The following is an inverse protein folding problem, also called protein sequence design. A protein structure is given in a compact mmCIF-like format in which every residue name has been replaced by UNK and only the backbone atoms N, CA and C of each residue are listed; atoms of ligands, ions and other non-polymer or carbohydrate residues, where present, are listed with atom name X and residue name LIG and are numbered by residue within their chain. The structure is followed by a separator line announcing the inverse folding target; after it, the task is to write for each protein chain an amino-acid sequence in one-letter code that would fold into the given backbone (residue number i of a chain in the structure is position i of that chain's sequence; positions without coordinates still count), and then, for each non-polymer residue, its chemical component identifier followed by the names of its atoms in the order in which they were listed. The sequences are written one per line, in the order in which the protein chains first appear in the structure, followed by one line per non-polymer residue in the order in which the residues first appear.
data_IF_203693444949
#
_entry.id   IF_203693444949
#
_cell.length_a   1.000
_cell.length_b   1.000
_cell.length_c   1.000
_cell.angle_alpha   90.00
_cell.angle_beta   90.00
_cell.angle_gamma   90.00
#
_symmetry.space_group_name_H-M   'P 1'
#
loop_
_entity.id
_entity.type
_entity.pdbx_description
1 polymer ?
#
# COMPACT_ATOMS: atom_id res chain seq x y z
N UNK A 1 -14.26 7.65 -27.42
CA UNK A 1 -14.65 8.59 -26.49
C UNK A 1 -13.67 8.50 -25.65
N UNK A 2 -12.61 9.80 -25.98
CA UNK A 2 -10.78 10.29 -26.15
C UNK A 2 -11.32 10.34 -24.38
N UNK A 3 -10.63 10.17 -23.54
CA UNK A 3 -10.91 10.24 -22.19
C UNK A 3 -9.80 11.74 -22.13
N UNK A 4 -10.55 12.65 -21.52
CA UNK A 4 -9.68 13.52 -21.08
C UNK A 4 -8.44 13.40 -19.96
N UNK A 5 -7.47 13.17 -20.50
CA UNK A 5 -5.85 12.81 -19.86
C UNK A 5 -6.08 13.95 -18.45
N UNK A 6 -6.26 13.45 -17.57
CA UNK A 6 -6.05 14.06 -16.09
C UNK A 6 -4.94 14.80 -16.62
N UNK A 7 -4.57 16.15 -16.07
CA UNK A 7 -3.03 17.14 -15.93
C UNK A 7 -2.46 16.14 -14.70
N UNK A 8 -0.98 15.78 -14.69
CA UNK A 8 -0.32 15.36 -14.52
C UNK A 8 1.50 16.03 -13.99
N UNK A 9 1.07 16.44 -12.99
CA UNK A 9 1.90 17.87 -12.45
C UNK A 9 3.07 16.65 -11.78
N UNK A 10 4.38 17.30 -11.50
CA UNK A 10 5.48 16.24 -11.10
C UNK A 10 6.24 17.87 -10.33
N UNK A 11 6.43 17.37 -8.96
CA UNK A 11 7.44 18.04 -8.21
C UNK A 11 8.64 17.12 -7.49
N UNK A 12 9.82 17.48 -7.72
CA UNK A 12 11.11 17.03 -6.87
C UNK A 12 11.03 17.73 -5.68
N UNK A 13 10.61 17.02 -4.53
CA UNK A 13 10.80 17.85 -3.10
C UNK A 13 12.29 16.96 -2.49
N UNK A 14 13.12 16.35 -2.89
CA UNK A 14 14.62 16.08 -2.35
C UNK A 14 15.35 15.64 -3.61
N UNK A 15 16.55 14.86 -3.78
CA UNK A 15 17.33 14.15 -4.43
C UNK A 15 16.63 12.77 -5.13
N UNK A 16 15.73 12.14 -3.67
CA UNK A 16 15.25 10.91 -3.09
C UNK A 16 13.36 11.01 -3.31
N UNK A 17 13.31 12.35 -3.60
CA UNK A 17 11.44 12.20 -3.00
C UNK A 17 10.76 12.74 -4.47
N UNK A 18 10.17 12.51 -5.43
CA UNK A 18 9.40 12.85 -5.85
C UNK A 18 8.26 12.58 -5.93
N UNK A 19 6.69 13.68 -6.45
CA UNK A 19 5.45 13.57 -5.89
C UNK A 19 4.57 13.42 -7.31
N UNK A 20 3.79 13.32 -7.39
CA UNK A 20 3.47 13.10 -8.93
C UNK A 20 1.87 13.39 -8.32
N UNK A 21 1.17 14.61 -8.82
CA UNK A 21 -0.10 14.91 -8.52
C UNK A 21 -0.79 14.43 -10.37
N UNK A 22 -1.79 13.35 -9.89
CA UNK A 22 -2.77 13.24 -11.02
C UNK A 22 -4.31 13.97 -10.73
N UNK A 23 -4.67 14.98 -11.48
CA UNK A 23 -5.68 15.65 -11.08
C UNK A 23 -6.91 14.54 -12.31
N UNK A 24 -7.75 14.14 -11.48
CA UNK A 24 -9.01 13.93 -12.26
C UNK A 24 -10.09 15.02 -12.51
N UNK A 25 -10.24 16.14 -11.60
CA UNK A 25 -11.54 16.78 -11.65
C UNK A 25 -10.70 18.00 -10.86
N UNK A 26 -11.35 18.84 -10.56
CA UNK A 26 -11.18 20.18 -9.64
C UNK A 26 -11.32 19.98 -8.18
N UNK A 27 -11.77 18.70 -7.90
CA UNK A 27 -12.13 18.52 -6.63
C UNK A 27 -11.22 17.42 -5.99
N UNK A 28 -11.04 16.30 -7.13
CA UNK A 28 -10.29 15.28 -7.14
C UNK A 28 -9.14 14.69 -7.69
N UNK A 29 -8.06 14.65 -6.81
CA UNK A 29 -6.78 14.13 -7.40
C UNK A 29 -6.24 12.98 -6.86
N UNK A 30 -5.20 12.36 -7.54
CA UNK A 30 -4.52 10.97 -7.01
C UNK A 30 -3.15 11.60 -6.54
N UNK A 31 -2.62 11.22 -5.79
CA UNK A 31 -0.96 11.85 -5.24
C UNK A 31 -0.09 10.74 -4.86
N UNK A 32 0.95 10.48 -5.98
CA UNK A 32 2.12 9.07 -5.81
C UNK A 32 2.98 10.17 -5.08
N UNK A 33 3.50 9.76 -3.80
CA UNK A 33 4.55 10.26 -3.08
C UNK A 33 5.66 9.63 -3.41
N UNK A 34 6.62 9.42 -3.91
CA UNK A 34 7.98 8.05 -4.10
C UNK A 34 9.16 8.65 -3.14
N UNK A 35 9.55 7.98 -2.66
CA UNK A 35 10.80 7.50 -1.52
C UNK A 35 12.09 6.45 -2.09
N UNK A 36 13.01 6.69 -2.75
CA UNK A 36 13.59 5.04 -3.35
C UNK A 36 12.66 4.81 -3.84
N UNK A 37 12.44 3.50 -3.23
CA UNK A 37 11.57 2.34 -4.03
C UNK A 37 10.23 1.96 -3.31
N UNK A 38 10.17 3.03 -2.74
CA UNK A 38 8.27 3.25 -1.88
C UNK A 38 8.06 3.90 -2.73
N UNK A 39 6.48 3.55 -2.74
CA UNK A 39 5.25 4.48 -3.25
C UNK A 39 3.99 4.54 -1.68
N UNK A 40 3.73 5.73 -1.85
CA UNK A 40 2.95 6.06 -1.74
C UNK A 40 1.69 6.77 -2.19
N UNK A 41 0.07 6.09 -2.11
CA UNK A 41 -0.65 6.46 -3.27
C UNK A 41 -2.19 7.59 -2.28
N UNK A 42 -2.42 8.23 -2.45
CA UNK A 42 -3.14 8.78 -1.67
C UNK A 42 -4.36 9.56 -3.03
N UNK A 43 -5.41 8.95 -2.37
CA UNK A 43 -6.38 9.68 -3.22
C UNK A 43 -7.35 11.06 -2.16
N UNK A 44 -7.36 12.45 -2.87
CA UNK A 44 -7.97 13.40 -1.99
C UNK A 44 -9.10 13.53 -3.09
N UNK A 45 -10.51 13.27 -2.72
CA UNK A 45 -11.79 13.65 -3.27
C UNK A 45 -12.29 15.13 -1.89
N UNK A 46 -13.13 15.56 -2.15
CA UNK A 46 -14.38 16.43 -1.96
C UNK A 46 -14.98 15.98 -1.14
N UNK A 47 -15.58 14.89 -1.99
CA UNK A 47 -16.95 14.42 -1.86
C UNK A 47 -16.69 12.78 -2.16
N UNK A 48 -15.80 12.13 -1.29
CA UNK A 48 -15.07 11.39 -0.88
C UNK A 48 -16.44 9.70 -0.18
N UNK A 49 -17.58 10.00 -0.13
CA UNK A 49 -19.19 9.38 -0.01
C UNK A 49 -19.56 8.91 -1.56
N UNK A 50 -19.75 10.23 -2.01
CA UNK A 50 -20.48 10.30 -3.36
C UNK A 50 -19.51 9.73 -4.56
N UNK A 51 -18.48 10.11 -4.75
CA UNK A 51 -17.42 9.61 -5.59
C UNK A 51 -17.10 8.06 -5.68
N UNK A 52 -16.59 7.94 -4.27
CA UNK A 52 -16.66 6.47 -4.21
C UNK A 52 -17.72 5.13 -3.20
N UNK A 53 -18.62 5.79 -3.46
CA UNK A 53 -20.39 5.36 -2.58
C UNK A 53 -19.86 3.62 -3.35
N UNK A 54 -20.04 2.80 -2.61
CA UNK A 54 -20.15 1.48 -2.81
C UNK A 54 -18.66 0.68 -3.28
N UNK A 55 -17.85 1.58 -2.82
CA UNK A 55 -16.51 1.12 -3.12
C UNK A 55 -15.59 0.12 -1.94
N UNK A 56 -15.80 -0.97 -2.99
CA UNK A 56 -15.07 -1.75 -1.86
C UNK A 56 -13.95 -2.59 -2.02
N UNK A 57 -12.84 -2.93 -1.22
CA UNK A 57 -11.45 -3.61 -1.75
C UNK A 57 -10.25 -3.98 -1.25
N UNK A 58 -8.96 -3.78 -0.81
CA UNK A 58 -8.08 -4.09 0.54
C UNK A 58 -8.15 -3.17 1.26
N UNK A 59 -8.63 -1.55 0.92
CA UNK A 59 -9.05 -0.96 1.61
C UNK A 59 -10.11 -0.62 2.68
N UNK A 60 -11.02 -1.93 2.37
CA UNK A 60 -12.13 -1.64 3.09
C UNK A 60 -13.42 -1.46 2.56
N UNK A 61 -14.34 -1.25 3.11
CA UNK A 61 -15.70 -0.83 2.03
C UNK A 61 -15.65 0.57 2.23
N UNK A 62 -15.85 1.82 1.57
CA UNK A 62 -15.87 3.24 1.80
C UNK A 62 -17.49 3.50 3.14
N UNK A 63 -16.84 4.88 3.85
CA UNK A 63 -17.36 4.97 4.58
C UNK A 63 -17.47 3.99 5.63
N UNK A 64 -17.03 3.03 6.08
CA UNK A 64 -16.92 1.61 7.40
C UNK A 64 -15.95 1.37 7.33
N UNK A 65 -15.04 0.72 6.57
CA UNK A 65 -13.84 -0.10 6.65
C UNK A 65 -13.77 -1.00 6.84
N UNK A 66 -15.16 -1.49 6.39
CA UNK A 66 -15.38 -2.90 6.67
C UNK A 66 -14.33 -4.49 5.52
N UNK A 67 -13.70 -4.98 6.29
CA UNK A 67 -13.33 -6.06 5.65
C UNK A 67 -14.21 -6.86 4.31
N UNK A 68 -14.88 -6.30 3.72
CA UNK A 68 -16.04 -7.02 2.56
C UNK A 68 -15.22 -8.21 1.68
N UNK A 69 -15.72 -9.17 1.06
CA UNK A 69 -15.21 -10.30 0.03
C UNK A 69 -16.00 -9.03 -0.81
N UNK A 70 -15.96 -9.87 -2.25
CA UNK A 70 -15.88 -9.14 -3.84
C UNK A 70 -17.14 -9.28 -4.05
N UNK A 71 -18.43 -10.01 -3.12
CA UNK A 71 -20.07 -10.38 -3.42
C UNK A 71 -20.11 -8.83 -2.56
N UNK A 72 -19.79 -8.07 -1.99
CA UNK A 72 -20.19 -6.58 -1.13
C UNK A 72 -20.88 -7.19 0.09
N UNK A 73 -20.83 -8.05 0.61
CA UNK A 73 -22.07 -8.78 1.75
C UNK A 73 -21.15 -9.36 2.49
N UNK A 74 -20.24 -10.72 2.31
CA UNK A 74 -19.58 -11.45 3.10
C UNK A 74 -18.32 -10.99 4.05
N UNK A 75 -18.59 -10.65 5.25
CA UNK A 75 -17.82 -10.44 6.26
C UNK A 75 -16.54 -10.95 6.31
N UNK A 76 -15.22 -10.67 6.52
CA UNK A 76 -14.09 -11.33 6.47
C UNK A 76 -13.17 -10.22 7.38
N UNK A 77 -13.88 -9.97 8.82
CA UNK A 77 -13.13 -9.11 9.60
C UNK A 77 -12.32 -9.88 10.26
N UNK A 78 -12.38 -11.28 11.09
CA UNK A 78 -11.87 -12.07 11.67
C UNK A 78 -11.02 -13.06 10.83
N UNK A 79 -10.86 -12.95 9.60
CA UNK A 79 -9.60 -13.53 8.62
C UNK A 79 -8.82 -12.55 7.72
N UNK A 80 -7.78 -12.53 7.84
CA UNK A 80 -7.61 -11.24 7.51
C UNK A 80 -6.36 -11.91 6.35
N UNK A 81 -5.87 -13.13 6.44
CA UNK A 81 -5.34 -14.17 5.24
C UNK A 81 -6.35 -14.77 4.05
N UNK A 82 -7.62 -15.00 4.85
CA UNK A 82 -8.73 -14.88 3.71
C UNK A 82 -9.19 -13.55 3.26
N UNK A 83 -8.98 -12.47 3.60
CA UNK A 83 -9.52 -11.06 3.08
C UNK A 83 -8.45 -10.63 1.93
N UNK A 84 -7.16 -11.09 2.49
CA UNK A 84 -6.00 -10.73 1.19
C UNK A 84 -6.37 -11.79 0.01
N UNK A 85 -6.31 -13.01 0.28
CA UNK A 85 -6.78 -13.91 -0.73
C UNK A 85 -8.22 -13.96 -1.45
N UNK A 86 -8.90 -13.17 -1.10
CA UNK A 86 -10.54 -12.58 -1.89
C UNK A 86 -10.22 -11.47 -3.14
N UNK A 87 -8.76 -10.55 -2.29
CA UNK A 87 -8.80 -9.68 -3.22
C UNK A 87 -7.37 -10.11 -4.14
N UNK A 88 -7.26 -10.99 -4.77
CA UNK A 88 -6.29 -11.51 -5.67
C UNK A 88 -6.89 -11.27 -6.98
N UNK A 89 -6.04 -10.40 -7.83
CA UNK A 89 -6.44 -10.23 -9.58
C UNK A 89 -7.07 -11.27 -10.13
N UNK A 90 -8.05 -11.66 -10.33
CA UNK A 90 -8.07 -12.87 -10.78
C UNK A 90 -8.22 -12.76 -12.64
N UNK A 91 -8.25 -13.56 -13.55
CA UNK A 91 -8.74 -14.15 -14.81
C UNK A 91 -9.63 -13.58 -15.41
N UNK A 92 -10.85 -13.12 -14.92
CA UNK A 92 -12.06 -12.39 -15.75
C UNK A 92 -11.96 -10.85 -15.33
N UNK A 93 -10.68 -10.36 -14.16
CA UNK A 93 -10.39 -9.09 -14.11
C UNK A 93 -9.35 -8.47 -15.50
N UNK A 94 -9.69 -7.01 -15.72
CA UNK A 94 -9.14 -6.55 -16.78
C UNK A 94 -7.52 -6.95 -16.46
N UNK A 95 -6.76 -7.32 -17.41
CA UNK A 95 -5.59 -7.47 -17.42
C UNK A 95 -4.80 -5.93 -17.25
N UNK A 96 -4.63 -5.68 -16.24
CA UNK A 96 -3.55 -4.70 -15.70
C UNK A 96 -1.94 -4.93 -15.71
N UNK A 97 -1.32 -6.44 -15.45
CA UNK A 97 0.18 -6.86 -15.15
C UNK A 97 0.29 -7.09 -16.66
N UNK A 98 1.83 -6.31 -17.87
CA UNK A 98 2.17 -6.46 -18.42
C UNK A 98 2.91 -7.98 -18.48
N UNK A 99 3.13 -9.17 -17.42
CA UNK A 99 3.57 -10.33 -17.16
C UNK A 99 2.23 -11.12 -17.04
N UNK A 100 1.92 -11.79 -17.65
CA UNK A 100 0.46 -12.43 -17.52
C UNK A 100 0.11 -13.76 -17.34
N UNK A 101 1.75 -14.60 -16.81
CA UNK A 101 1.85 -15.59 -16.34
C UNK A 101 2.87 -15.90 -15.06
N UNK A 102 2.60 -15.03 -13.84
CA UNK A 102 3.39 -15.39 -12.77
C UNK A 102 2.74 -16.16 -11.91
N UNK A 103 3.32 -16.99 -12.09
CA UNK A 103 3.10 -17.78 -10.08
C UNK A 103 3.60 -17.32 -9.18
N UNK A 104 2.46 -17.23 -8.39
CA UNK A 104 1.08 -17.53 -8.05
C UNK A 104 0.24 -16.85 -8.72
N UNK A 105 -0.67 -16.87 -9.27
CA UNK A 105 -2.01 -15.93 -9.56
C UNK A 105 -3.01 -16.78 -9.86
N UNK A 106 -4.48 -16.31 -9.43
CA UNK A 106 -5.56 -17.12 -9.54
C UNK A 106 -6.05 -17.37 -11.17
N UNK A 107 -6.18 -19.00 -10.62
CA UNK A 107 -7.06 -19.45 -9.27
C UNK A 107 -6.04 -20.12 -8.28
N UNK A 108 -4.75 -20.25 -8.59
CA UNK A 108 -3.81 -20.65 -7.61
C UNK A 108 -4.03 -19.87 -6.61
N UNK A 109 -4.13 -20.14 -5.42
CA UNK A 109 -3.91 -19.23 -4.45
C UNK A 109 -2.28 -18.45 -4.00
N UNK A 110 -2.43 -17.33 -3.65
CA UNK A 110 -1.05 -16.72 -3.14
C UNK A 110 -0.14 -17.33 -1.94
N UNK A 111 1.23 -18.21 -2.41
CA UNK A 111 1.73 -18.81 -1.42
C UNK A 111 2.16 -17.84 0.01
N UNK A 112 1.64 -18.12 0.79
CA UNK A 112 2.12 -17.76 1.94
C UNK A 112 3.43 -18.19 2.60
N UNK A 113 4.56 -16.95 2.68
CA UNK A 113 6.00 -17.80 3.26
C UNK A 113 5.57 -18.15 4.70
N UNK A 114 6.39 -19.50 4.57
CA UNK A 114 5.93 -20.29 5.87
C UNK A 114 7.52 -19.32 6.55
N UNK A 115 7.04 -19.56 8.17
CA UNK A 115 7.71 -18.68 9.02
C UNK A 115 9.39 -19.29 9.05
N UNK A 116 9.27 -20.61 8.98
CA UNK A 116 10.29 -21.44 8.91
C UNK A 116 11.63 -20.61 8.29
N UNK A 117 11.36 -20.04 7.23
CA UNK A 117 11.99 -19.55 5.61
C UNK A 117 12.61 -18.07 6.41
N UNK A 118 11.91 -17.45 7.29
CA UNK A 118 12.38 -16.03 7.63
C UNK A 118 13.06 -15.40 8.25
N UNK A 119 13.82 -17.16 9.26
CA UNK A 119 14.90 -17.12 9.60
C UNK A 119 16.07 -17.90 8.86
N UNK A 120 15.97 -18.51 7.93
CA UNK A 120 16.96 -19.13 6.82
C UNK A 120 17.86 -18.10 5.59
N UNK A 121 16.68 -17.50 4.85
CA UNK A 121 16.86 -16.50 3.93
C UNK A 121 17.40 -14.79 4.31
N UNK A 122 17.30 -14.68 4.93
CA UNK A 122 17.60 -13.27 6.07
C UNK A 122 18.90 -13.97 6.85
N UNK A 123 20.17 -13.52 6.71
CA UNK A 123 21.02 -13.45 7.73
C UNK A 123 21.06 -12.11 8.43
N UNK A 124 20.50 -12.78 9.93
CA UNK A 124 19.81 -11.45 10.63
C UNK A 124 21.03 -10.85 11.31
N UNK A 125 22.07 -10.72 10.66
CA UNK A 125 22.63 -10.23 11.52
C UNK A 125 23.61 -9.32 10.84
N UNK A 126 23.78 -8.84 9.29
CA UNK A 126 24.12 -8.17 8.44
C UNK A 126 23.96 -6.97 7.97
N UNK A 127 22.67 -6.85 7.73
CA UNK A 127 21.35 -5.60 7.41
C UNK A 127 20.84 -5.41 7.84
N UNK A 128 20.05 -5.77 8.81
CA UNK A 128 18.78 -5.15 10.04
C UNK A 128 19.15 -4.06 10.46
N UNK A 129 18.48 -3.09 10.26
CA UNK A 129 18.37 -2.30 11.57
C UNK A 129 17.64 -2.70 12.77
N UNK A 130 18.21 -2.99 14.22
CA UNK A 130 17.78 -3.40 15.47
C UNK A 130 16.09 -2.56 15.51
N UNK A 131 14.95 -3.31 16.11
CA UNK A 131 14.18 -2.84 16.58
C UNK A 131 14.51 -1.20 17.55
N UNK A 132 15.24 -1.18 18.37
CA UNK A 132 15.57 -0.24 19.19
C UNK A 132 16.63 0.84 18.17
N UNK A 133 17.19 0.51 17.34
CA UNK A 133 17.72 1.83 16.39
C UNK A 133 16.24 2.35 15.75
N UNK A 134 15.40 1.76 15.38
CA UNK A 134 13.98 2.03 14.61
C UNK A 134 13.15 2.60 15.25
N UNK A 135 13.39 2.44 16.65
CA UNK A 135 12.23 2.98 17.55
C UNK A 135 13.12 4.37 17.86
N UNK A 136 14.29 4.52 17.91
CA UNK A 136 14.63 5.57 17.74
C UNK A 136 14.58 6.78 16.81
N UNK A 137 14.17 6.32 16.08
CA UNK A 137 14.09 7.21 14.58
C UNK A 137 12.77 7.73 14.03
N UNK A 138 12.12 6.49 14.57
CA UNK A 138 10.64 6.88 14.36
C UNK A 138 10.40 7.24 15.67
N UNK A 139 10.63 7.84 16.90
CA UNK A 139 10.17 8.66 17.85
C UNK A 139 9.19 9.84 18.32
N UNK A 140 9.80 10.50 16.52
CA UNK A 140 9.19 11.98 16.44
C UNK A 140 8.14 11.53 16.08
N UNK A 141 6.87 10.36 15.74
CA UNK A 141 6.09 10.00 15.69
C UNK A 141 5.00 9.83 16.69
N UNK A 142 4.24 10.74 16.71
CA UNK A 142 3.44 10.32 18.07
C UNK A 142 2.32 9.31 18.43
N UNK A 143 1.72 9.39 17.25
CA UNK A 143 0.64 8.19 17.21
C UNK A 143 1.73 6.74 17.15
N UNK A 144 0.68 5.93 17.88
CA UNK A 144 1.76 4.46 18.00
C UNK A 144 0.99 4.29 16.71
N UNK A 145 0.20 4.09 16.17
CA UNK A 145 0.02 3.51 14.97
C UNK A 145 1.41 3.89 13.63
N UNK A 146 1.80 5.42 13.57
CA UNK A 146 2.49 6.35 12.39
C UNK A 146 3.88 5.20 12.88
N UNK A 147 4.07 5.66 14.62
CA UNK A 147 5.27 5.28 14.99
C UNK A 147 5.56 3.43 15.17
N UNK A 148 4.60 2.56 15.02
CA UNK A 148 4.59 1.19 14.41
C UNK A 148 4.93 1.15 12.78
N UNK A 149 4.22 1.66 11.79
CA UNK A 149 4.31 1.89 10.58
C UNK A 149 5.48 2.17 9.66
N UNK A 150 6.17 3.41 10.62
CA UNK A 150 7.61 3.60 10.32
C UNK A 150 8.33 2.74 11.07
N UNK A 151 8.03 1.84 12.23
CA UNK A 151 9.54 1.07 12.50
C UNK A 151 9.53 -0.41 11.62
N UNK A 152 8.00 -0.03 10.99
CA UNK A 152 8.38 -1.69 10.31
C UNK A 152 8.72 -1.24 8.65
N UNK A 153 8.45 -0.06 8.56
CA UNK A 153 8.94 0.33 7.13
C UNK A 153 10.48 0.57 6.94
N UNK A 154 11.06 1.33 8.53
CA UNK A 154 12.85 0.89 8.69
C UNK A 154 13.56 0.20 8.50
N UNK A 155 12.64 -1.48 9.27
CA UNK A 155 12.91 -2.11 9.40
C UNK A 155 13.33 -3.27 8.11
N UNK A 156 12.24 -3.53 7.43
CA UNK A 156 11.87 -3.84 6.22
C UNK A 156 12.76 -3.26 4.80
N UNK A 157 12.86 -2.14 5.05
CA UNK A 157 13.59 -1.09 4.04
C UNK A 157 15.62 -1.54 4.44
N UNK A 158 15.77 -1.61 5.68
CA UNK A 158 17.28 -1.71 6.61
C UNK A 158 17.68 -0.17 6.07
N UNK A 159 16.93 0.77 6.25
CA UNK A 159 17.25 2.53 5.88
C UNK A 159 16.34 3.54 6.82
N UNK A 160 17.50 4.13 7.80
CA UNK A 160 16.66 5.22 8.80
C UNK A 160 16.27 6.38 8.42
N UNK A 161 16.86 6.42 7.13
CA UNK A 161 16.12 7.29 6.15
C UNK A 161 14.57 7.36 6.01
N UNK A 162 13.97 6.45 5.56
CA UNK A 162 12.51 6.12 5.82
C UNK A 162 11.64 6.85 6.86
N UNK A 163 12.22 6.98 8.00
CA UNK A 163 11.62 7.56 8.80
C UNK A 163 11.35 9.24 8.63
N UNK A 164 11.81 9.32 7.90
CA UNK A 164 11.16 11.01 7.48
C UNK A 164 10.52 11.15 6.31
N UNK A 165 10.06 10.21 5.72
CA UNK A 165 8.73 9.81 4.75
C UNK A 165 7.41 10.60 5.30
N UNK A 166 7.44 10.13 6.87
CA UNK A 166 6.11 10.50 7.10
C UNK A 166 4.85 9.68 6.30
N UNK A 167 5.00 9.02 5.23
CA UNK A 167 3.97 8.15 4.59
C UNK A 167 4.10 6.68 4.51
N UNK A 168 3.46 6.74 5.73
CA UNK A 168 3.08 4.96 6.81
C UNK A 168 1.71 4.57 6.98
#
# INVERSE_FOLDING_TARGET
MMGDVGIVSHQQRSTKTHVFEVELDKTTKIVFDTFMDMVSVSVIANNSAEDFSGSVGLLGANGTGRMLARDGTTLLENDVTGFGQEWQVRDSDHKLFQVVDRFPQHPDACVMPTMTTASERRRLGEWMISKEDAREVCAMWKHKRDMTACMYDVMFTGNLASALTGVF
#
